data_IF_175410192500
#
_entry.id   IF_175410192500
#
_cell.length_a   1.000
_cell.length_b   1.000
_cell.length_c   1.000
_cell.angle_alpha   90.00
_cell.angle_beta   90.00
_cell.angle_gamma   90.00
#
_symmetry.space_group_name_H-M   'P 1'
#
loop_
_entity.id
_entity.type
_entity.pdbx_description
1 polymer ?
#
# COMPACT_ATOMS: atom_id res chain seq x y z
N UNK A 1 -7.46 -2.20 -3.72
CA UNK A 1 -6.34 -2.99 -3.77
C UNK A 1 -5.93 -4.00 -3.50
N UNK A 2 -6.21 -4.19 -1.99
CA UNK A 2 -6.22 -5.90 -1.37
C UNK A 2 -7.35 -6.84 -1.62
N UNK A 3 -8.12 -6.52 -2.07
CA UNK A 3 -9.45 -7.34 -2.48
C UNK A 3 -8.64 -7.50 -4.24
N UNK A 4 -8.52 -7.06 -4.81
CA UNK A 4 -7.67 -7.31 -6.56
C UNK A 4 -6.30 -8.13 -6.13
N UNK A 5 -5.51 -7.37 -5.24
CA UNK A 5 -4.29 -8.75 -4.84
C UNK A 5 -4.87 -10.09 -4.22
N UNK A 6 -5.96 -10.18 -3.56
CA UNK A 6 -6.41 -11.51 -2.81
C UNK A 6 -6.76 -12.01 -4.39
N UNK A 7 -7.83 -11.61 -5.30
CA UNK A 7 -8.24 -12.56 -6.67
C UNK A 7 -7.49 -12.83 -7.36
N UNK A 8 -6.19 -11.89 -7.34
CA UNK A 8 -4.80 -12.26 -8.32
C UNK A 8 -4.16 -13.57 -8.01
N UNK A 9 -3.84 -13.56 -5.88
CA UNK A 9 -3.44 -14.76 -6.02
C UNK A 9 -4.09 -15.85 -5.77
N UNK A 10 -5.52 -15.60 -5.17
CA UNK A 10 -6.78 -16.74 -5.69
C UNK A 10 -6.64 -17.52 -7.07
N UNK A 11 -6.74 -16.32 -8.20
CA UNK A 11 -6.49 -17.39 -9.09
C UNK A 11 -4.81 -17.98 -9.83
N UNK A 12 -4.38 -17.21 -9.27
CA UNK A 12 -2.66 -18.54 -9.52
C UNK A 12 -2.38 -19.19 -8.45
N UNK A 13 -3.51 -19.40 -7.36
CA UNK A 13 -3.52 -20.84 -6.71
C UNK A 13 -4.50 -22.06 -7.63
N UNK A 14 -4.84 -21.33 -9.00
CA UNK A 14 -5.97 -22.35 -9.20
C UNK A 14 -7.29 -22.63 -9.23
N UNK A 15 -7.86 -21.55 -8.84
CA UNK A 15 -9.17 -21.23 -8.08
C UNK A 15 -10.06 -20.26 -8.82
N UNK A 16 -11.31 -20.68 -9.29
CA UNK A 16 -11.77 -19.93 -10.52
C UNK A 16 -12.14 -18.90 -10.17
N UNK A 17 -11.54 -17.61 -10.94
CA UNK A 17 -11.95 -15.87 -10.55
C UNK A 17 -12.34 -15.34 -11.82
N UNK A 18 -13.48 -14.90 -11.72
CA UNK A 18 -14.33 -14.64 -13.16
C UNK A 18 -13.73 -13.68 -13.79
N UNK A 19 -12.67 -14.05 -14.81
CA UNK A 19 -12.11 -12.94 -15.56
C UNK A 19 -11.97 -11.38 -16.05
N UNK A 20 -13.66 -11.06 -16.04
CA UNK A 20 -14.50 -9.66 -16.53
C UNK A 20 -14.18 -9.31 -14.96
N UNK A 21 -14.39 -9.73 -13.99
CA UNK A 21 -14.06 -9.30 -11.95
C UNK A 21 -12.60 -8.90 -12.32
N UNK A 22 -11.96 -9.87 -12.84
CA UNK A 22 -10.46 -8.99 -12.54
C UNK A 22 -10.08 -8.13 -13.35
N UNK A 23 -10.21 -7.80 -14.73
CA UNK A 23 -10.39 -7.29 -15.94
C UNK A 23 -10.61 -5.83 -15.58
N UNK A 24 -12.19 -5.54 -14.42
CA UNK A 24 -12.74 -4.60 -14.37
C UNK A 24 -12.24 -3.83 -13.06
N UNK A 25 -11.58 -4.78 -12.06
CA UNK A 25 -10.64 -4.47 -10.94
C UNK A 25 -9.44 -3.70 -11.51
N UNK A 26 -8.64 -4.35 -12.19
CA UNK A 26 -7.69 -3.93 -12.82
C UNK A 26 -7.67 -2.35 -13.79
N UNK A 27 -8.57 -2.79 -14.31
CA UNK A 27 -8.54 -1.16 -15.31
C UNK A 27 -8.84 0.48 -14.31
N UNK A 28 -10.29 -0.46 -13.05
CA UNK A 28 -10.25 0.84 -12.06
C UNK A 28 -9.12 1.24 -11.59
N UNK A 29 -8.45 -0.16 -11.20
CA UNK A 29 -7.16 0.84 -10.38
C UNK A 29 -6.25 1.25 -11.35
N UNK A 30 -6.17 0.94 -12.54
CA UNK A 30 -5.07 1.82 -13.17
C UNK A 30 -5.41 3.13 -13.75
N UNK A 31 -6.85 3.21 -13.86
CA UNK A 31 -7.24 4.57 -14.16
C UNK A 31 -7.31 5.24 -12.93
N UNK A 32 -7.22 4.48 -11.53
CA UNK A 32 -6.53 5.86 -10.09
C UNK A 32 -5.57 6.65 -10.31
N UNK A 33 -4.52 5.93 -11.44
CA UNK A 33 -3.17 6.15 -11.51
C UNK A 33 -2.77 7.36 -12.44
N UNK A 34 -2.34 8.40 -11.71
CA UNK A 34 -1.83 9.79 -12.93
C UNK A 34 -0.18 9.37 -13.46
N UNK A 35 -0.09 10.47 -14.02
CA UNK A 35 1.36 10.44 -15.13
C UNK A 35 2.54 10.11 -13.67
N UNK A 36 2.81 10.90 -12.34
CA UNK A 36 3.69 10.43 -11.53
C UNK A 36 4.01 8.79 -10.97
N UNK A 37 2.85 8.16 -10.96
CA UNK A 37 2.73 6.87 -10.29
C UNK A 37 1.90 7.49 -8.94
N UNK A 38 0.67 8.07 -8.98
CA UNK A 38 0.21 8.58 -7.30
C UNK A 38 -1.25 7.95 -8.04
N UNK A 39 -1.76 7.53 -7.12
CA UNK A 39 -2.89 6.72 -7.22
C UNK A 39 -4.45 7.72 -6.20
N UNK A 40 -5.00 8.33 -7.12
CA UNK A 40 -6.07 9.34 -6.46
C UNK A 40 -7.34 8.57 -5.46
N UNK A 41 -7.84 8.93 -4.95
CA UNK A 41 -8.53 8.50 -3.87
C UNK A 41 -10.23 7.88 -4.15
N UNK A 42 -10.54 8.30 -5.34
CA UNK A 42 -11.91 8.31 -6.32
C UNK A 42 -11.81 8.12 -7.57
N UNK A 43 -12.65 7.28 -7.81
CA UNK A 43 -12.97 7.31 -9.23
C UNK A 43 -14.34 7.79 -9.31
N UNK A 44 -14.77 9.43 -10.05
CA UNK A 44 -16.25 9.66 -10.27
C UNK A 44 -16.78 9.04 -11.75
N UNK A 45 -17.58 8.43 -11.65
CA UNK A 45 -18.42 7.88 -12.75
C UNK A 45 -19.24 9.34 -13.55
N UNK A 46 -18.93 9.69 -14.68
CA UNK A 46 -19.63 10.45 -15.61
C UNK A 46 -19.92 10.33 -16.58
N UNK A 47 -21.17 10.76 -17.19
CA UNK A 47 -21.35 9.79 -18.46
C UNK A 47 -19.98 10.42 -19.57
N UNK A 48 -19.46 10.57 -19.58
CA UNK A 48 -18.09 11.13 -20.18
C UNK A 48 -17.02 9.60 -20.11
N UNK A 49 -17.07 8.72 -18.74
CA UNK A 49 -16.30 7.85 -18.09
C UNK A 49 -16.00 8.00 -17.06
N UNK A 50 -15.27 7.54 -16.42
CA UNK A 50 -14.68 7.91 -14.97
C UNK A 50 -13.48 8.51 -15.07
N UNK A 51 -13.53 9.85 -14.41
CA UNK A 51 -12.54 10.52 -13.77
C UNK A 51 -11.79 10.61 -12.10
N UNK A 52 -10.35 10.29 -12.53
CA UNK A 52 -10.04 10.31 -10.67
C UNK A 52 -9.89 11.77 -10.33
N UNK A 53 -10.16 11.61 -9.01
CA UNK A 53 -9.66 12.84 -7.66
C UNK A 53 -8.28 13.54 -8.82
N UNK A 54 -7.64 14.52 -8.05
CA UNK A 54 -6.89 15.24 -8.04
C UNK A 54 -5.71 14.13 -7.12
N UNK A 55 -4.62 13.98 -7.67
CA UNK A 55 -4.07 13.09 -6.39
C UNK A 55 -2.86 14.14 -6.06
N UNK A 56 -2.76 13.78 -4.97
CA UNK A 56 -1.90 15.23 -3.90
C UNK A 56 -0.70 13.99 -3.21
N UNK A 57 0.03 14.19 -3.72
CA UNK A 57 1.50 12.99 -3.40
C UNK A 57 1.71 13.25 -1.88
N UNK A 58 1.65 13.82 -1.19
CA UNK A 58 1.41 13.96 0.39
C UNK A 58 0.52 12.68 0.74
N UNK A 59 -0.87 13.24 0.66
CA UNK A 59 -1.99 12.72 1.03
C UNK A 59 -2.14 11.15 0.59
N UNK A 60 -1.96 10.79 -0.29
CA UNK A 60 -2.23 9.66 -1.59
C UNK A 60 -1.20 8.55 -1.56
N UNK A 61 0.00 8.94 -1.15
CA UNK A 61 1.38 8.05 -1.15
C UNK A 61 1.19 6.57 -0.30
N UNK A 62 0.46 6.90 0.42
CA UNK A 62 0.53 5.54 1.62
C UNK A 62 -0.33 4.49 0.88
N UNK A 63 -1.51 4.74 -0.19
CA UNK A 63 -2.27 3.45 -1.22
C UNK A 63 -1.34 3.15 -1.92
N UNK A 64 -0.26 3.93 -2.07
CA UNK A 64 0.64 3.84 -3.61
C UNK A 64 0.77 1.97 -3.23
N UNK A 65 1.87 1.75 -2.57
CA UNK A 65 2.12 0.28 -2.37
C UNK A 65 1.30 -0.72 -2.71
N UNK A 66 -0.16 -0.46 -2.14
CA UNK A 66 -1.41 -1.72 -2.20
C UNK A 66 -1.40 -1.34 -3.72
N UNK A 67 -2.13 -0.48 -4.11
CA UNK A 67 -2.47 -0.55 -5.20
C UNK A 67 -1.33 -0.91 -6.73
N UNK A 68 -0.16 -0.49 -6.27
CA UNK A 68 1.04 -0.79 -7.13
C UNK A 68 1.36 -2.17 -7.27
N UNK A 69 0.74 -2.95 -5.80
CA UNK A 69 0.94 -4.73 -6.19
C UNK A 69 -0.57 -5.54 -6.78
N UNK A 70 -1.46 -4.32 -6.45
CA UNK A 70 -2.14 -5.09 -6.98
C UNK A 70 -2.28 -5.07 -8.74
N UNK A 71 -1.88 -4.08 -9.26
CA UNK A 71 -1.52 -4.13 -10.70
C UNK A 71 -0.16 -4.89 -10.74
N UNK A 72 0.72 -5.20 -10.68
CA UNK A 72 2.10 -6.17 -9.91
C UNK A 72 0.99 -7.28 -10.46
N UNK A 73 0.60 -7.55 -9.55
CA UNK A 73 -0.12 -9.62 -9.67
C UNK A 73 -1.34 -9.27 -10.98
N UNK A 74 -1.40 -8.25 -11.59
CA UNK A 74 -2.79 -8.30 -12.25
C UNK A 74 -1.81 -8.19 -14.20
N UNK A 75 -0.59 -8.67 -13.59
CA UNK A 75 0.68 -7.90 -15.08
C UNK A 75 0.67 -6.68 -15.55
N UNK A 76 0.14 -5.84 -15.11
CA UNK A 76 0.05 -4.42 -15.41
C UNK A 76 1.07 -3.40 -15.06
N UNK A 77 1.52 -3.73 -14.09
CA UNK A 77 3.44 -3.27 -13.01
C UNK A 77 4.23 -4.07 -13.36
N UNK A 78 5.34 -3.32 -13.02
CA UNK A 78 6.78 -3.89 -12.50
C UNK A 78 7.42 -3.32 -11.42
N UNK A 79 8.52 -4.22 -11.78
CA UNK A 79 9.53 -4.15 -10.54
C UNK A 79 10.03 -3.08 -9.97
N UNK A 80 9.93 -1.74 -11.33
CA UNK A 80 10.37 -0.21 -11.31
C UNK A 80 9.37 0.33 -10.45
N UNK A 81 8.28 -0.01 -10.52
CA UNK A 81 7.04 0.77 -10.68
C UNK A 81 6.66 0.66 -9.53
N UNK A 82 6.65 -0.78 -8.89
CA UNK A 82 6.06 -1.17 -7.45
C UNK A 82 7.32 -0.59 -6.82
N UNK A 83 8.73 -0.81 -6.99
CA UNK A 83 9.86 0.15 -6.15
C UNK A 83 10.00 1.32 -5.63
N UNK A 84 9.20 2.08 -7.32
CA UNK A 84 8.68 3.22 -6.95
C UNK A 84 8.05 4.05 -5.83
N UNK A 85 6.78 3.43 -6.01
CA UNK A 85 5.69 3.68 -4.85
C UNK A 85 6.13 3.39 -3.50
N UNK A 86 6.79 2.24 -3.30
CA UNK A 86 7.55 2.09 -2.05
C UNK A 86 8.31 3.26 -1.71
N UNK A 87 9.41 4.25 -2.17
CA UNK A 87 10.12 5.38 -1.98
C UNK A 87 9.46 6.23 -1.76
N UNK A 88 7.90 6.42 -2.67
CA UNK A 88 7.48 7.38 -2.61
C UNK A 88 7.07 7.70 -1.46
N UNK A 89 6.10 6.10 -0.56
CA UNK A 89 5.71 6.57 0.61
C UNK A 89 6.42 6.50 1.71
N UNK A 90 8.18 6.12 1.18
CA UNK A 90 9.03 6.00 2.47
C UNK A 90 9.13 7.98 2.56
N UNK A 91 9.24 8.55 1.32
CA UNK A 91 9.93 10.28 1.38
C UNK A 91 9.12 10.46 2.03
N UNK A 92 7.09 10.63 2.20
CA UNK A 92 6.10 10.99 3.09
C UNK A 92 5.56 10.41 4.19
N UNK A 93 6.59 9.57 4.90
CA UNK A 93 6.34 8.24 5.75
C UNK A 93 5.97 9.22 6.96
N UNK A 94 6.64 10.48 7.62
CA UNK A 94 6.86 10.98 8.45
C UNK A 94 5.46 11.68 8.66
N UNK A 95 4.87 12.25 7.68
CA UNK A 95 3.56 13.17 8.07
C UNK A 95 2.34 11.61 8.33
N UNK A 96 2.29 10.29 7.71
CA UNK A 96 1.55 9.17 8.14
C UNK A 96 2.07 9.05 9.61
N UNK A 97 3.26 8.75 9.95
CA UNK A 97 3.36 7.95 11.13
C UNK A 97 2.92 9.45 12.63
N UNK A 98 2.86 10.55 11.92
CA UNK A 98 2.38 11.68 13.02
C UNK A 98 0.91 11.64 13.17
N UNK A 99 -0.01 10.65 12.36
CA UNK A 99 -1.25 10.63 12.45
C UNK A 99 -1.28 9.13 13.16
N UNK A 100 -0.50 8.64 13.51
CA UNK A 100 -0.67 7.18 14.71
C UNK A 100 -1.43 7.07 15.69
N UNK A 101 -2.33 6.39 15.63
CA UNK A 101 -3.46 6.57 17.24
C UNK A 101 -4.02 7.51 17.26
N UNK A 102 -4.43 8.79 16.04
CA UNK A 102 -6.00 9.60 16.26
C UNK A 102 -6.63 9.02 15.55
N UNK A 103 -8.06 10.13 15.68
CA UNK A 103 -9.23 9.39 15.61
C UNK A 103 -9.32 9.79 14.20
N UNK A 104 -8.20 11.07 13.72
CA UNK A 104 -8.59 11.83 12.51
C UNK A 104 -8.30 10.73 11.42
N UNK A 105 -9.40 10.90 10.39
CA UNK A 105 -8.66 9.48 9.58
C UNK A 105 -8.12 10.77 8.12
N UNK A 106 -8.15 11.69 7.84
CA UNK A 106 -7.07 12.44 7.34
C UNK A 106 -7.33 13.84 7.34
N UNK A 107 -5.92 14.07 8.17
CA UNK A 107 -5.08 15.78 8.66
C UNK A 107 -4.16 16.41 7.87
N UNK A 108 -3.91 17.35 8.35
CA UNK A 108 -3.28 18.18 7.86
C UNK A 108 -3.70 18.95 6.50
N UNK A 109 -2.30 19.31 5.57
CA UNK A 109 -3.18 20.72 4.82
C UNK A 109 -3.57 19.61 3.50
N UNK A 110 -2.57 18.18 3.66
CA UNK A 110 -2.66 17.89 2.22
C UNK A 110 -3.77 16.41 2.61
N UNK A 111 -4.28 16.39 4.00
CA UNK A 111 -5.01 15.76 3.94
C UNK A 111 -5.15 13.95 4.28
N UNK A 112 -3.09 14.38 5.15
CA UNK A 112 -2.32 13.24 5.59
C UNK A 112 -2.98 12.17 5.93
N UNK A 113 -2.82 11.11 5.83
CA UNK A 113 -2.89 10.10 6.89
C UNK A 113 -3.84 8.98 6.43
N UNK A 114 -4.02 7.74 7.04
CA UNK A 114 -4.75 6.76 6.67
C UNK A 114 -5.53 6.21 7.65
N UNK A 115 -6.72 5.49 6.90
CA UNK A 115 -7.39 5.12 7.82
C UNK A 115 -6.98 4.03 8.79
N UNK A 116 -5.38 2.98 8.18
CA UNK A 116 -5.34 1.86 8.70
C UNK A 116 -3.81 2.23 8.00
N UNK A 117 -3.07 2.84 9.09
CA UNK A 117 -1.60 2.73 9.13
C UNK A 117 -0.80 1.42 9.10
N UNK A 118 -1.04 0.41 10.07
CA UNK A 118 -0.54 -0.71 9.78
C UNK A 118 -1.01 -1.32 8.01
N UNK A 119 -1.62 -1.29 7.60
CA UNK A 119 -2.33 -1.89 6.16
C UNK A 119 -1.37 -1.04 5.36
N UNK A 120 -0.83 0.03 5.31
CA UNK A 120 -0.16 1.02 4.76
C UNK A 120 1.13 0.18 4.62
N UNK A 121 1.62 0.76 5.68
CA UNK A 121 2.74 -0.37 6.00
C UNK A 121 2.94 -1.75 5.85
N UNK A 122 2.49 -2.55 6.04
CA UNK A 122 2.23 -3.62 5.61
C UNK A 122 2.03 -3.97 4.05
N UNK A 123 1.31 -3.29 3.48
CA UNK A 123 1.48 -3.35 1.75
C UNK A 123 2.86 -2.81 1.12
N UNK A 124 3.37 -1.62 1.70
CA UNK A 124 4.67 -1.62 1.57
C UNK A 124 5.56 -2.48 1.62
N UNK A 125 5.37 -3.03 2.57
CA UNK A 125 6.40 -4.35 2.89
C UNK A 125 6.31 -5.50 2.37
N UNK A 126 5.17 -5.99 1.23
CA UNK A 126 4.88 -6.95 0.92
C UNK A 126 5.15 -6.68 -0.61
N UNK A 127 5.00 -5.11 -0.89
CA UNK A 127 6.01 -4.47 -2.30
C UNK A 127 7.02 -5.08 -2.40
N UNK A 128 7.90 -4.15 -0.96
CA UNK A 128 9.24 -4.55 -1.35
C UNK A 128 9.74 -5.80 -1.08
N UNK A 129 9.23 -6.90 -0.42
CA UNK A 129 9.24 -8.16 -0.58
C UNK A 129 9.43 -8.85 -1.93
N UNK A 130 7.91 -8.51 -2.94
CA UNK A 130 7.91 -8.86 -3.92
C UNK A 130 8.79 -8.16 -5.01
N UNK A 131 9.00 -7.08 -4.99
CA UNK A 131 10.55 -6.64 -5.73
C UNK A 131 11.96 -7.12 -5.54
N UNK A 132 12.32 -7.86 -4.19
CA UNK A 132 13.29 -8.47 -4.02
C UNK A 132 13.13 -9.93 -5.03
N UNK A 133 11.98 -10.46 -4.99
CA UNK A 133 11.67 -11.53 -5.83
C UNK A 133 11.58 -11.21 -7.33
N UNK A 134 12.33 -10.33 -7.89
CA UNK A 134 12.42 -10.29 -9.38
C UNK A 134 13.25 -11.09 -9.80
N UNK A 135 13.62 -10.96 -11.35
CA UNK A 135 14.88 -11.45 -11.76
C UNK A 135 15.32 -11.07 -11.61
N UNK A 136 15.65 -9.78 -11.59
CA UNK A 136 17.01 -8.86 -11.19
C UNK A 136 17.00 -7.67 -10.11
N UNK A 137 16.65 -8.41 -9.02
CA UNK A 137 16.41 -7.28 -7.95
C UNK A 137 17.53 -6.98 -7.28
N UNK A 138 16.87 -5.19 -7.18
CA UNK A 138 17.87 -4.46 -6.15
C UNK A 138 17.91 -4.45 -4.81
N UNK A 139 19.01 -5.48 -5.05
CA UNK A 139 19.52 -5.97 -2.99
C UNK A 139 19.40 -4.39 -2.01
N UNK A 140 20.19 -3.49 -2.73
CA UNK A 140 20.38 -2.68 -1.79
C UNK A 140 19.47 -1.71 -1.79
N UNK A 141 18.36 -1.08 -2.34
CA UNK A 141 17.39 -0.69 -2.04
C UNK A 141 16.40 -1.55 -1.04
N UNK A 142 16.55 -3.21 -1.65
CA UNK A 142 15.70 -3.72 -0.46
C UNK A 142 16.38 -3.82 0.94
N UNK A 143 17.51 -3.78 1.01
CA UNK A 143 17.84 -3.78 2.45
C UNK A 143 17.84 -2.36 2.75
N UNK A 144 17.50 -1.05 2.38
CA UNK A 144 17.39 0.34 2.77
C UNK A 144 15.97 0.28 2.86
N UNK A 145 14.93 -0.06 2.30
CA UNK A 145 13.39 -0.45 2.15
C UNK A 145 13.14 -0.90 3.61
N UNK A 146 13.87 -1.99 3.61
CA UNK A 146 13.32 -2.43 4.68
C UNK A 146 13.77 -2.28 6.49
N UNK A 147 14.71 -1.64 6.55
CA UNK A 147 15.45 -1.09 7.58
C UNK A 147 14.73 0.07 7.47
N UNK A 148 14.05 0.94 7.01
CA UNK A 148 13.46 2.18 7.33
C UNK A 148 12.11 1.84 7.57
N UNK A 149 11.26 0.34 6.84
CA UNK A 149 9.68 -0.39 7.48
C UNK A 149 9.70 -0.44 8.85
N UNK A 150 11.00 -1.80 9.11
CA UNK A 150 11.21 -2.05 10.50
C UNK A 150 11.24 -0.55 11.23
N UNK A 151 11.87 0.33 11.48
CA UNK A 151 11.77 1.16 11.94
C UNK A 151 10.18 1.98 12.11
N UNK A 152 9.69 2.34 11.01
CA UNK A 152 8.36 3.00 11.46
C UNK A 152 7.44 1.82 11.76
N UNK A 153 7.95 0.51 11.26
CA UNK A 153 6.99 -0.51 12.40
C UNK A 153 7.48 -0.49 13.79
N UNK A 154 8.57 -0.24 14.22
CA UNK A 154 8.50 -0.81 15.23
C UNK A 154 8.60 0.65 16.19
N UNK A 155 8.32 1.71 15.51
CA UNK A 155 7.81 2.89 16.31
C UNK A 155 6.38 2.91 17.01
N UNK A 156 5.43 2.22 16.09
CA UNK A 156 4.38 1.57 16.30
C UNK A 156 4.09 0.70 17.43
N UNK A 157 5.18 0.38 17.90
CA UNK A 157 4.93 -0.63 19.22
C UNK A 157 5.15 0.06 20.76
N UNK A 158 3.77 -0.29 21.25
CA UNK A 158 3.28 -0.53 22.89
C UNK A 158 3.94 -1.15 23.86
N UNK A 159 3.75 -0.57 24.98
CA UNK A 159 3.60 -1.05 26.10
C UNK A 159 3.48 -2.52 26.45
N UNK A 160 3.97 -3.87 26.55
CA UNK A 160 3.80 -4.94 26.33
C UNK A 160 3.96 -5.87 25.07
N UNK A 161 4.40 -5.07 23.68
CA UNK A 161 4.75 -5.88 22.78
C UNK A 161 3.71 -5.41 21.88
N UNK A 162 2.44 -5.32 22.18
CA UNK A 162 1.72 -4.66 20.87
C UNK A 162 2.38 -4.09 20.17
N UNK A 163 1.07 -3.86 18.70
CA UNK A 163 1.60 -2.12 17.63
C UNK A 163 0.00 -1.84 18.14
N UNK A 164 0.09 -0.43 18.00
CA UNK A 164 -1.30 0.25 17.77
C UNK A 164 -1.61 0.78 16.04
N UNK A 165 -2.38 0.25 15.54
CA UNK A 165 -2.77 0.97 14.23
C UNK A 165 -3.43 2.44 14.66
N UNK A 166 -4.66 2.38 14.92
CA UNK A 166 -5.44 3.79 14.93
C UNK A 166 -6.50 3.47 16.39
N UNK A 167 -7.04 4.74 16.75
CA UNK A 167 -7.81 4.57 17.95
C UNK A 167 -8.56 3.45 17.67
N UNK A 168 -9.66 3.81 16.32
CA UNK A 168 -10.57 2.93 15.85
C UNK A 168 -10.41 0.90 15.69
N UNK A 169 -9.13 0.60 15.10
CA UNK A 169 -8.43 -0.27 14.53
C UNK A 169 -7.71 -1.44 15.70
N UNK A 170 -7.38 -0.17 16.65
CA UNK A 170 -6.55 -1.18 17.86
C UNK A 170 -5.60 -1.82 17.72
N UNK A 171 -5.08 -2.67 18.83
CA UNK A 171 -4.42 -3.11 18.75
C UNK A 171 -4.04 -4.45 18.41
N UNK A 172 -5.31 -5.41 18.32
CA UNK A 172 -4.99 -6.34 17.27
C UNK A 172 -5.02 -6.80 16.01
N UNK A 173 -5.73 -5.29 15.51
CA UNK A 173 -4.95 -5.30 14.15
C UNK A 173 -3.67 -4.98 13.56
N UNK A 174 -3.49 -3.84 14.54
CA UNK A 174 -1.89 -3.10 14.18
C UNK A 174 -0.84 -4.54 14.56
N UNK A 175 -1.09 -5.07 15.98
CA UNK A 175 -0.23 -6.45 16.03
C UNK A 175 -0.29 -7.48 14.94
N UNK A 176 -1.65 -7.80 14.12
CA UNK A 176 -1.50 -8.89 12.88
C UNK A 176 -0.84 -8.22 11.99
N UNK A 177 -1.29 -7.19 11.54
CA UNK A 177 -0.15 -6.51 10.42
C UNK A 177 1.10 -6.23 10.68
N UNK A 178 1.68 -5.59 11.62
CA UNK A 178 3.27 -5.37 11.89
C UNK A 178 4.06 -6.98 11.95
N UNK A 179 3.31 -7.94 12.55
CA UNK A 179 3.80 -9.59 12.39
C UNK A 179 3.90 -10.42 10.77
N UNK A 180 2.81 -9.82 9.87
CA UNK A 180 2.53 -9.97 8.59
C UNK A 180 3.80 -9.55 7.80
N UNK A 181 3.88 -7.94 7.90
CA UNK A 181 4.90 -7.05 7.63
C UNK A 181 6.18 -7.53 7.80
N UNK A 182 6.63 -7.76 9.10
CA UNK A 182 7.90 -8.12 9.53
C UNK A 182 8.21 -9.30 8.79
N UNK A 183 7.43 -10.82 8.96
CA UNK A 183 7.52 -11.44 8.35
C UNK A 183 7.85 -11.49 6.73
N UNK A 184 7.44 -10.98 6.33
CA UNK A 184 7.41 -10.48 4.59
C UNK A 184 8.78 -10.10 4.33
N UNK A 185 9.55 -8.98 5.40
CA UNK A 185 10.69 -8.42 5.12
C UNK A 185 11.97 -9.49 5.53
N UNK A 186 11.66 -10.74 6.26
CA UNK A 186 12.66 -11.39 6.89
C UNK A 186 13.51 -12.55 6.08
#
# INVERSE_FOLDING_TARGET
>A
AACSIALSKVAAAGFDVPSELRKTSTAAMAALRDGAGVFAYFLYGEPSGPHPTIADPAGDVGRGPACELALYFAGVSDDRRLGAAVDAFLDHAAGYAAQQGKVLMHAGDHGEGCHYLMFDYGHAAFATAQALAAAEPDHEAFVRRRARLLDLIGDCRQEGGTYLDSAINGRAYGTAMALLAMLALD
#
